data_IF_777825246526
#
_entry.id   IF_777825246526
#
_cell.length_a   1.000
_cell.length_b   1.000
_cell.length_c   1.000
_cell.angle_alpha   90.00
_cell.angle_beta   90.00
_cell.angle_gamma   90.00
#
_symmetry.space_group_name_H-M   'P 1'
#
loop_
_entity.id
_entity.type
_entity.pdbx_description
1 polymer ?
#
# COMPACT_ATOMS: atom_id res chain seq x y z
N UNK A 1 0.77 -7.32 -44.27
CA UNK A 1 0.37 -7.68 -42.87
C UNK A 1 -0.14 -6.86 -42.57
N UNK A 2 -1.12 -6.95 -41.63
CA UNK A 2 -1.51 -6.04 -40.93
C UNK A 2 -1.05 -5.32 -40.17
N UNK A 3 -1.00 -4.46 -40.02
CA UNK A 3 0.25 -3.00 -38.93
C UNK A 3 -0.81 -3.26 -37.24
N UNK A 4 -0.61 -4.45 -36.81
CA UNK A 4 -0.75 -4.51 -35.04
C UNK A 4 -0.50 -3.24 -34.47
N UNK A 5 -1.35 -2.00 -34.52
CA UNK A 5 -1.17 -1.43 -34.29
C UNK A 5 -1.22 -1.41 -32.40
N UNK A 6 -0.16 -1.04 -31.81
CA UNK A 6 -0.18 -1.29 -30.72
C UNK A 6 -1.00 -0.34 -29.80
N UNK A 7 -1.39 -0.48 -28.56
CA UNK A 7 -2.40 -0.17 -27.93
C UNK A 7 -1.66 1.04 -28.08
N UNK A 8 -2.61 2.17 -27.37
CA UNK A 8 -2.26 4.07 -27.79
C UNK A 8 -1.75 3.73 -26.04
N UNK A 9 -0.53 4.45 -25.96
CA UNK A 9 -0.05 4.78 -24.49
C UNK A 9 -1.31 5.40 -24.14
N UNK A 10 -1.08 4.73 -22.88
CA UNK A 10 -2.02 5.38 -21.44
C UNK A 10 -1.93 6.86 -21.01
N UNK A 11 -2.49 7.72 -21.17
CA UNK A 11 -2.31 9.47 -20.89
C UNK A 11 -1.76 9.87 -19.76
N UNK A 12 -1.36 8.83 -18.83
CA UNK A 12 -0.70 8.88 -17.44
C UNK A 12 0.33 7.96 -16.92
N UNK A 13 1.48 7.48 -17.07
CA UNK A 13 2.20 6.89 -16.34
C UNK A 13 1.84 6.09 -14.85
N UNK A 14 0.26 6.58 -13.82
CA UNK A 14 -0.32 6.22 -13.23
C UNK A 14 -1.83 5.54 -13.96
N UNK A 15 -1.48 4.62 -14.56
CA UNK A 15 -2.69 3.65 -15.35
C UNK A 15 -4.13 3.57 -13.75
N UNK A 16 -4.98 3.57 -14.79
CA UNK A 16 -6.59 3.43 -13.79
C UNK A 16 -6.39 2.39 -12.96
N UNK A 17 -6.16 1.30 -13.06
CA UNK A 17 -5.31 0.35 -12.18
C UNK A 17 -4.74 0.81 -10.95
N UNK A 18 -3.66 1.40 -11.22
CA UNK A 18 -3.06 1.75 -9.83
C UNK A 18 -3.45 2.72 -9.32
N UNK A 19 -4.23 3.74 -9.74
CA UNK A 19 -4.58 4.71 -9.39
C UNK A 19 -6.39 4.55 -8.75
N UNK A 20 -6.91 3.46 -8.81
CA UNK A 20 -8.12 2.76 -8.13
C UNK A 20 -7.43 1.89 -6.60
N UNK A 21 -6.07 1.14 -6.68
CA UNK A 21 -5.93 0.89 -5.95
C UNK A 21 -5.39 1.80 -4.74
N UNK A 22 -3.81 2.78 -5.14
CA UNK A 22 -3.49 3.77 -4.81
C UNK A 22 -4.14 5.00 -3.98
N UNK A 23 -5.00 4.97 -5.28
CA UNK A 23 -5.48 6.43 -4.89
C UNK A 23 -6.82 6.60 -4.20
N UNK A 24 -7.24 5.94 -4.23
CA UNK A 24 -8.78 4.95 -3.83
C UNK A 24 -8.80 4.06 -2.44
N UNK A 25 -8.53 2.83 -2.78
CA UNK A 25 -8.58 1.76 -2.07
C UNK A 25 -7.53 2.07 -0.68
N UNK A 26 -6.07 2.49 -0.99
CA UNK A 26 -5.88 2.19 -0.06
C UNK A 26 -5.95 3.60 0.67
N UNK A 27 -6.60 5.00 0.08
CA UNK A 27 -6.54 5.73 1.38
C UNK A 27 -7.75 5.63 2.47
N UNK A 28 -8.85 4.94 1.97
CA UNK A 28 -9.88 4.58 2.49
C UNK A 28 -9.78 3.45 3.73
N UNK A 29 -8.92 2.81 3.17
CA UNK A 29 -8.83 1.72 4.47
C UNK A 29 -7.54 2.01 5.56
N UNK A 30 -6.92 3.13 4.89
CA UNK A 30 -6.26 3.95 6.32
C UNK A 30 -6.78 4.94 7.33
N UNK A 31 -8.14 5.41 6.32
CA UNK A 31 -9.00 6.05 7.23
C UNK A 31 -9.64 5.71 8.11
N UNK A 32 -9.90 4.03 7.16
CA UNK A 32 -11.17 3.47 8.02
C UNK A 32 -10.35 2.53 9.41
N UNK A 33 -8.95 2.11 9.28
CA UNK A 33 -7.94 2.08 10.42
C UNK A 33 -7.72 3.37 11.63
N UNK A 34 -8.13 4.23 11.32
CA UNK A 34 -7.98 5.87 12.21
C UNK A 34 -9.46 5.36 13.10
N UNK A 35 -10.23 5.36 12.71
CA UNK A 35 -11.44 5.32 12.32
C UNK A 35 -11.78 3.96 13.54
N UNK A 36 -11.24 3.01 13.38
CA UNK A 36 -11.37 1.87 14.03
C UNK A 36 -10.55 2.19 15.77
N UNK A 37 -8.83 3.13 15.49
CA UNK A 37 -8.60 3.50 16.47
C UNK A 37 -9.43 4.71 17.28
N UNK A 38 -9.70 5.48 16.93
CA UNK A 38 -10.36 6.26 17.63
C UNK A 38 -11.73 5.65 18.24
N UNK A 39 -12.28 5.04 17.37
CA UNK A 39 -13.80 4.13 18.35
C UNK A 39 -13.56 3.35 19.61
N UNK A 40 -12.38 2.31 18.97
CA UNK A 40 -12.35 0.94 19.90
C UNK A 40 -10.51 0.85 19.98
N UNK A 41 -9.50 1.76 20.38
CA UNK A 41 -8.36 1.27 20.20
C UNK A 41 -7.66 -0.03 21.40
N UNK A 42 -8.93 -0.49 22.52
CA UNK A 42 -8.41 -1.62 22.57
C UNK A 42 -8.58 -2.86 21.50
N UNK A 43 -9.74 -2.84 20.84
CA UNK A 43 -9.95 -4.27 20.03
C UNK A 43 -9.10 -3.92 18.66
N UNK A 44 -8.70 -2.97 18.74
CA UNK A 44 -7.46 -2.58 17.51
C UNK A 44 -5.99 -3.31 18.09
N UNK A 45 -5.90 -2.83 19.34
CA UNK A 45 -4.30 -3.24 19.77
C UNK A 45 -4.25 -4.69 19.77
N UNK A 46 -6.06 -5.36 20.10
CA UNK A 46 -6.31 -6.29 20.67
C UNK A 46 -6.05 -8.15 19.94
N UNK A 47 -6.09 -7.24 18.26
CA UNK A 47 -6.40 -7.55 17.04
C UNK A 47 -4.96 -7.76 16.16
N UNK A 48 -3.76 -6.57 16.75
CA UNK A 48 -2.74 -7.09 16.30
C UNK A 48 -1.48 -6.92 17.14
N UNK A 49 -2.21 -7.99 18.75
CA UNK A 49 -1.05 -8.54 19.26
C UNK A 49 -0.83 -9.76 19.32
N UNK A 50 0.52 -10.49 19.97
CA UNK A 50 0.87 -11.78 19.28
C UNK A 50 0.21 -13.00 20.20
N UNK A 51 -1.26 -12.53 20.72
CA UNK A 51 -1.99 -13.77 21.30
C UNK A 51 -2.75 -14.11 20.27
N UNK A 52 -3.24 -15.58 20.54
CA UNK A 52 -4.24 -16.12 19.19
C UNK A 52 -5.70 -15.54 19.63
N UNK A 53 -6.13 -15.08 18.36
CA UNK A 53 -7.78 -14.76 18.43
C UNK A 53 -8.64 -15.46 19.34
N UNK A 54 -8.27 -16.33 20.02
CA UNK A 54 -9.43 -16.88 20.51
C UNK A 54 -8.48 -17.21 22.82
N UNK A 55 -7.59 -16.65 22.56
CA UNK A 55 -6.91 -16.96 24.12
C UNK A 55 -7.59 -15.70 24.87
N UNK A 56 -8.20 -16.36 26.44
CA UNK A 56 -8.98 -15.61 27.00
C UNK A 56 -7.61 -14.96 27.69
N UNK A 57 -6.64 -14.90 27.76
CA UNK A 57 -5.70 -14.28 27.97
C UNK A 57 -4.84 -12.63 27.04
N UNK A 58 -5.60 -12.16 26.29
CA UNK A 58 -5.45 -10.36 25.80
C UNK A 58 -5.13 -10.18 27.44
N UNK A 59 -4.46 -8.93 27.31
CA UNK A 59 -4.79 -8.51 28.99
C UNK A 59 -6.27 -7.78 28.84
N UNK A 60 -6.70 -6.84 29.80
CA UNK A 60 -7.73 -6.11 29.73
C UNK A 60 -7.45 -5.03 29.21
N UNK A 61 -8.01 -3.56 29.68
CA UNK A 61 -7.67 -2.01 29.03
C UNK A 61 -6.37 -2.05 28.64
N UNK A 62 -6.08 -1.63 27.81
CA UNK A 62 -4.68 -1.19 27.34
C UNK A 62 -4.13 -0.33 28.02
N UNK A 63 -2.92 -0.14 28.73
CA UNK A 63 -2.51 1.46 29.11
C UNK A 63 -2.79 2.36 28.31
N UNK A 64 -3.01 3.35 28.92
CA UNK A 64 -3.36 4.99 27.99
C UNK A 64 -2.49 4.90 27.46
N UNK A 65 -1.31 5.06 27.30
CA UNK A 65 0.36 4.90 26.66
C UNK A 65 -0.13 4.36 25.05
N UNK A 66 -0.62 3.14 25.72
CA UNK A 66 -0.66 2.13 24.35
C UNK A 66 -1.65 2.59 23.27
N UNK A 67 -2.71 3.20 24.12
CA UNK A 67 -4.37 3.50 22.86
C UNK A 67 -3.96 4.89 22.11
N UNK A 68 -2.82 5.43 22.90
CA UNK A 68 -2.73 7.03 21.99
C UNK A 68 -1.78 6.25 21.46
N UNK A 69 -0.22 5.89 21.68
CA UNK A 69 0.61 5.29 20.27
C UNK A 69 -0.30 4.39 19.07
N UNK A 70 -1.38 3.41 19.62
CA UNK A 70 -1.82 3.25 18.55
C UNK A 70 -3.34 4.10 17.52
N UNK A 71 -3.57 5.21 18.28
CA UNK A 71 -4.16 6.45 17.41
C UNK A 71 -3.41 7.07 16.62
N UNK A 72 -1.98 7.67 17.52
CA UNK A 72 -0.99 8.56 16.67
C UNK A 72 -0.36 7.46 15.13
N UNK A 73 -0.26 5.99 15.04
CA UNK A 73 0.35 5.66 14.12
C UNK A 73 -0.94 5.32 13.25
N UNK A 74 -2.29 5.25 13.59
CA UNK A 74 -3.30 5.25 12.42
C UNK A 74 -3.40 6.46 12.00
N UNK A 75 -3.48 7.94 13.12
CA UNK A 75 -3.47 9.29 12.34
C UNK A 75 -2.25 9.27 11.36
N UNK A 76 -0.66 8.62 11.05
CA UNK A 76 0.20 8.79 10.36
C UNK A 76 -0.24 8.00 9.07
N UNK A 77 -0.90 6.43 9.27
CA UNK A 77 -1.01 5.89 8.18
C UNK A 77 -2.29 6.55 7.21
N UNK A 78 -3.71 7.45 7.76
CA UNK A 78 -4.46 7.84 7.59
C UNK A 78 -3.86 9.37 6.70
N UNK A 79 -3.11 9.84 7.38
CA UNK A 79 -2.44 11.06 6.37
C UNK A 79 -1.13 10.78 5.45
N UNK A 80 -1.12 9.33 5.72
CA UNK A 80 0.13 8.91 4.33
C UNK A 80 -0.75 8.71 3.28
N UNK A 81 -1.99 8.15 3.08
CA UNK A 81 -2.95 7.08 2.54
C UNK A 81 -3.72 8.58 1.68
N UNK A 82 -4.04 10.01 2.53
CA UNK A 82 -4.45 11.01 1.71
C UNK A 82 -3.30 11.70 1.10
N UNK A 83 -2.03 11.63 1.32
CA UNK A 83 -0.61 12.45 0.62
C UNK A 83 -0.94 11.53 -0.47
N UNK A 84 -1.26 10.42 -0.33
CA UNK A 84 -0.58 9.66 -1.59
C UNK A 84 -1.89 9.77 -2.87
N UNK A 85 -2.93 9.86 -2.09
CA UNK A 85 -4.43 9.88 -2.87
C UNK A 85 -4.37 11.21 -3.91
N UNK A 86 -4.08 12.02 -2.75
CA UNK A 86 -3.71 13.74 -3.26
C UNK A 86 -2.65 14.27 -4.52
N UNK A 87 -1.53 13.30 -4.59
CA UNK A 87 0.10 13.16 -5.26
C UNK A 87 -0.71 12.69 -6.43
N UNK A 88 -1.37 11.46 -6.14
CA UNK A 88 -1.52 10.57 -7.12
C UNK A 88 -3.00 11.23 -8.41
N UNK A 89 -3.96 11.85 -7.90
CA UNK A 89 -4.37 12.55 -8.71
C UNK A 89 -3.81 14.11 -8.83
N UNK A 90 -2.75 14.50 -8.52
CA UNK A 90 -1.92 15.45 -9.53
C UNK A 90 -1.38 15.18 -10.68
N UNK A 91 -0.48 14.00 -10.22
CA UNK A 91 0.25 13.75 -11.47
C UNK A 91 -0.86 13.11 -12.38
N UNK A 92 -2.00 12.82 -12.24
CA UNK A 92 -2.35 12.30 -13.42
C UNK A 92 -3.24 14.05 -14.16
N UNK A 93 -2.73 14.74 -13.83
CA UNK A 93 -2.96 15.95 -14.92
C UNK A 93 -2.09 16.81 -14.76
N UNK A 94 -0.76 16.24 -14.77
CA UNK A 94 0.78 16.88 -15.45
C UNK A 94 0.34 16.40 -16.92
N UNK A 95 1.14 16.90 -17.99
CA UNK A 95 1.19 17.39 -19.46
C UNK A 95 2.38 16.15 -20.07
N UNK A 96 3.45 16.01 -18.82
CA UNK A 96 4.61 15.21 -19.38
C UNK A 96 4.50 13.94 -18.46
N UNK A 97 4.33 12.78 -19.22
CA UNK A 97 4.47 11.24 -18.84
C UNK A 97 5.59 11.14 -17.98
N UNK A 98 7.37 11.61 -18.58
CA UNK A 98 8.30 11.60 -17.94
C UNK A 98 8.60 12.10 -16.26
N UNK A 99 7.69 13.54 -16.10
CA UNK A 99 7.86 13.62 -15.05
C UNK A 99 6.38 13.23 -14.01
N UNK A 100 5.81 12.16 -14.88
CA UNK A 100 4.62 12.08 -13.97
C UNK A 100 5.34 10.71 -13.26
N UNK A 101 6.20 9.68 -14.09
CA UNK A 101 6.92 8.67 -13.78
C UNK A 101 7.70 9.02 -12.55
N UNK A 102 8.60 10.20 -12.59
CA UNK A 102 9.85 10.81 -11.95
C UNK A 102 8.78 10.75 -10.76
N UNK A 103 7.93 11.46 -10.22
CA UNK A 103 7.23 11.56 -8.95
C UNK A 103 6.51 10.63 -8.77
N UNK A 104 5.83 9.57 -9.17
CA UNK A 104 5.27 8.72 -9.18
C UNK A 104 6.14 7.88 -8.37
N UNK A 105 7.33 7.61 -8.90
CA UNK A 105 8.43 6.60 -8.17
C UNK A 105 8.81 7.38 -6.76
N UNK A 106 8.76 8.36 -6.59
CA UNK A 106 9.69 9.19 -5.65
C UNK A 106 8.28 9.21 -4.70
N UNK A 107 7.61 8.61 -5.15
CA UNK A 107 6.48 8.35 -3.90
C UNK A 107 6.08 6.71 -3.38
N UNK A 108 6.17 5.92 -4.90
CA UNK A 108 6.13 4.18 -4.36
C UNK A 108 7.31 4.06 -3.66
N UNK A 109 8.44 4.27 -4.25
CA UNK A 109 9.70 4.00 -3.64
C UNK A 109 9.62 3.46 -1.85
N UNK A 110 9.79 4.77 -1.49
CA UNK A 110 9.29 4.98 0.15
C UNK A 110 8.34 3.79 0.57
N UNK A 111 7.26 3.57 -0.15
CA UNK A 111 5.77 2.78 0.39
C UNK A 111 5.91 2.50 0.26
N UNK A 112 6.67 1.35 -0.75
CA UNK A 112 7.30 -0.16 -0.95
C UNK A 112 8.42 -0.49 0.08
N UNK A 113 9.08 0.20 0.42
CA UNK A 113 9.80 -0.09 1.38
C UNK A 113 9.24 0.07 3.04
N UNK A 114 7.76 1.21 2.57
CA UNK A 114 6.73 0.35 4.16
C UNK A 114 6.18 -0.73 4.64
N UNK A 115 5.84 -0.72 2.69
CA UNK A 115 4.91 -2.32 3.02
C UNK A 115 6.32 -3.58 3.50
N UNK A 116 6.98 -3.71 2.97
CA UNK A 116 8.43 -4.66 3.29
C UNK A 116 8.72 -4.40 4.79
N UNK A 117 8.54 -3.45 5.52
CA UNK A 117 8.50 -3.28 6.90
C UNK A 117 7.17 -3.79 7.62
N UNK A 118 6.38 -3.12 6.93
CA UNK A 118 5.20 -3.81 7.99
C UNK A 118 4.89 -5.34 7.42
N UNK A 119 5.45 -5.80 6.78
CA UNK A 119 5.41 -7.72 6.28
C UNK A 119 6.43 -7.72 7.17
N UNK A 120 7.33 -7.14 7.23
CA UNK A 120 8.40 -7.87 8.02
C UNK A 120 8.17 -7.62 9.93
N UNK A 121 7.39 -7.15 10.46
CA UNK A 121 7.01 -6.55 11.57
C UNK A 121 5.51 -7.58 11.82
N UNK A 122 5.02 -8.05 11.03
CA UNK A 122 3.78 -8.40 10.91
C UNK A 122 4.10 -10.14 11.34
N UNK A 123 5.24 -10.71 10.76
CA UNK A 123 6.16 -11.73 10.64
C UNK A 123 7.05 -12.01 11.94
N UNK A 124 7.61 -10.85 12.25
CA UNK A 124 8.85 -10.97 13.74
C UNK A 124 7.60 -11.31 14.84
N UNK A 125 6.57 -10.34 14.76
CA UNK A 125 5.65 -10.04 15.47
C UNK A 125 4.39 -11.71 16.35
N UNK A 126 4.73 -12.12 15.02
CA UNK A 126 4.37 -13.71 15.22
C UNK A 126 5.35 -14.62 16.18
N UNK A 127 6.66 -14.27 16.32
CA UNK A 127 7.60 -14.99 17.54
C UNK A 127 7.82 -16.38 16.81
N UNK A 128 7.56 -17.18 17.57
CA UNK A 128 7.95 -18.57 17.50
C UNK A 128 7.25 -19.43 15.93
N UNK A 129 6.06 -18.67 15.77
CA UNK A 129 4.82 -19.29 14.83
C UNK A 129 5.14 -18.60 13.27
N UNK A 130 6.35 -17.78 13.32
CA UNK A 130 6.72 -17.05 11.91
C UNK A 130 6.87 -17.91 10.48
N UNK A 131 7.50 -18.98 10.86
CA UNK A 131 7.56 -20.35 10.07
C UNK A 131 6.31 -21.37 9.69
N UNK A 132 5.21 -21.18 10.69
CA UNK A 132 4.20 -21.51 10.22
C UNK A 132 3.09 -20.99 9.40
N UNK A 133 3.13 -21.08 8.03
CA UNK A 133 2.14 -20.15 7.32
C UNK A 133 0.95 -20.71 7.58
N UNK A 134 0.14 -21.91 8.20
CA UNK A 134 -0.82 -21.83 8.37
C UNK A 134 -1.73 -21.25 9.85
N UNK A 135 -0.58 -20.32 10.72
CA UNK A 135 -1.31 -19.50 11.70
C UNK A 135 -0.71 -18.32 11.72
N UNK A 136 -0.58 -17.97 10.15
CA UNK A 136 -0.34 -16.02 10.05
C UNK A 136 -1.57 -15.69 10.03
N UNK A 137 -1.32 -14.26 10.67
CA UNK A 137 -2.17 -13.67 10.51
C UNK A 137 -3.05 -13.16 9.53
N UNK A 138 -3.94 -13.83 8.93
CA UNK A 138 -4.22 -13.83 7.40
C UNK A 138 -4.33 -12.08 6.62
N UNK A 139 -5.51 -11.52 7.60
CA UNK A 139 -6.03 -10.43 6.88
C UNK A 139 -4.54 -9.56 7.02
N UNK A 140 -4.04 -9.00 7.93
CA UNK A 140 -2.75 -8.46 8.10
C UNK A 140 -1.24 -8.49 6.79
N UNK A 141 -1.48 -10.49 6.66
CA UNK A 141 -0.58 -10.52 5.66
C UNK A 141 -1.50 -10.46 4.30
N UNK A 142 -2.36 -10.12 3.97
CA UNK A 142 -3.07 -10.09 2.87
C UNK A 142 -3.00 -8.72 2.53
N UNK A 143 -3.51 -7.62 3.47
CA UNK A 143 -3.32 -6.46 3.38
C UNK A 143 -1.86 -5.62 2.56
N UNK A 144 -0.84 -6.35 3.46
CA UNK A 144 0.59 -6.36 3.08
C UNK A 144 1.20 -6.61 1.96
N UNK A 145 1.01 -7.96 1.37
CA UNK A 145 0.61 -7.98 0.62
C UNK A 145 0.36 -7.39 -1.02
N UNK A 146 -1.10 -7.22 -0.57
CA UNK A 146 -2.07 -7.04 -1.03
C UNK A 146 -1.68 -5.52 -2.22
N UNK A 147 -0.97 -4.63 -1.17
CA UNK A 147 -0.14 -3.54 -1.55
C UNK A 147 0.74 -3.39 -2.03
N UNK A 148 2.14 -4.35 -1.58
CA UNK A 148 3.31 -4.55 -1.91
C UNK A 148 3.00 -4.82 -3.21
N UNK A 149 2.25 -5.81 -3.61
CA UNK A 149 2.81 -6.46 -4.95
C UNK A 149 1.79 -5.67 -6.06
N UNK A 150 1.49 -5.16 -6.30
CA UNK A 150 0.90 -3.73 -7.09
C UNK A 150 1.96 -2.56 -7.00
N UNK A 151 2.59 -2.18 -5.58
CA UNK A 151 3.39 -1.42 -5.87
C UNK A 151 4.91 -1.25 -6.69
N UNK A 152 5.56 -3.34 -6.52
CA UNK A 152 6.51 -3.38 -7.00
C UNK A 152 6.18 -3.57 -8.71
N UNK A 153 5.23 -3.90 -9.10
CA UNK A 153 4.89 -4.15 -10.43
C UNK A 153 4.50 -2.53 -11.15
N UNK A 154 4.51 -1.64 -10.30
CA UNK A 154 4.56 -0.36 -10.72
C UNK A 154 5.79 -0.38 -11.02
N UNK A 155 6.29 -0.17 -9.76
CA UNK A 155 7.89 0.58 -10.02
C UNK A 155 8.55 -0.96 -11.02
N UNK A 156 8.56 -1.76 -11.40
CA UNK A 156 9.02 -2.34 -12.40
C UNK A 156 7.96 -2.17 -13.65
N UNK A 157 7.31 -1.30 -13.73
CA UNK A 157 6.96 -0.94 -15.07
C UNK A 157 5.71 -1.80 -15.68
N UNK A 158 5.15 -2.80 -15.15
CA UNK A 158 4.69 -3.91 -15.16
C UNK A 158 2.62 -3.60 -15.66
N UNK A 159 2.21 -3.90 -16.45
CA UNK A 159 0.64 -3.22 -16.52
C UNK A 159 0.72 -1.67 -16.87
N UNK A 160 1.01 -1.27 -17.71
CA UNK A 160 1.40 0.17 -17.99
C UNK A 160 2.97 0.41 -18.81
N UNK A 161 2.45 2.10 -19.53
CA UNK A 161 3.44 2.17 -20.35
C UNK A 161 4.56 2.51 -19.72
N UNK A 162 5.63 2.96 -20.21
CA UNK A 162 6.82 3.31 -19.68
C UNK A 162 7.50 4.19 -20.74
N UNK A 163 8.07 5.14 -19.99
CA UNK A 163 8.54 6.30 -21.31
C UNK A 163 9.81 5.97 -22.28
N UNK A 164 10.68 5.30 -20.85
CA UNK A 164 11.97 5.17 -20.86
C UNK A 164 12.32 3.91 -21.71
N UNK A 165 11.29 2.54 -21.97
CA UNK A 165 11.51 1.35 -22.64
C UNK A 165 10.42 1.22 -23.92
N UNK A 166 9.58 1.95 -23.94
CA UNK A 166 8.57 2.23 -24.94
C UNK A 166 8.58 3.07 -25.55
N UNK A 167 8.99 4.23 -25.73
CA UNK A 167 9.64 5.14 -26.51
C UNK A 167 10.65 5.06 -28.13
N UNK A 168 11.32 4.07 -27.56
CA UNK A 168 12.56 3.47 -28.26
C UNK A 168 12.01 2.39 -29.22
N UNK A 169 11.28 1.46 -28.97
CA UNK A 169 9.93 1.04 -30.13
C UNK A 169 9.21 1.84 -30.86
N UNK A 170 8.86 2.68 -30.11
CA UNK A 170 8.28 3.31 -31.35
C UNK A 170 8.85 4.45 -32.78
N UNK A 171 9.90 4.74 -32.03
CA UNK A 171 10.92 5.50 -33.03
C UNK A 171 11.74 4.41 -33.89
N UNK A 172 11.43 3.05 -33.66
CA UNK A 172 11.82 2.54 -34.85
C UNK A 172 10.97 1.63 -35.93
N UNK A 173 9.87 2.59 -36.15
CA UNK A 173 8.51 1.69 -37.10
C UNK A 173 8.23 2.94 -37.56
#
# INVERSE_FOLDING_TARGET
MPSTKLPRPHKSAVSTFYYVVFGVIEPLLTLASLLEAVLDPEKLINRHGPWKSDFKGAPGVPPVTAREIACQIALAHAVIGLINASVLRAIRRLPSQASQEKIAKSLFLPLAIGDVSYLFEVLYGTGNVRWKFGDWPRINVIVGIGFFIPRVCWLLGIGRYVETRDSRLDRRN
#
